data_IF_965546526645
#
_entry.id   IF_965546526645
#
_cell.length_a   1.000
_cell.length_b   1.000
_cell.length_c   1.000
_cell.angle_alpha   90.00
_cell.angle_beta   90.00
_cell.angle_gamma   90.00
#
_symmetry.space_group_name_H-M   'P 1'
#
loop_
_entity.id
_entity.type
_entity.pdbx_description
1 polymer ?
#
# COMPACT_ATOMS: atom_id res chain seq x y z
N UNK A 1 -4.27 -1.46 -3.87
CA UNK A 1 -3.62 -1.14 -5.77
C UNK A 1 -3.62 0.05 -6.37
N UNK A 2 -4.85 1.13 -6.30
CA UNK A 2 -5.15 2.23 -6.52
C UNK A 2 -4.03 3.44 -5.91
N UNK A 3 -3.91 3.26 -5.17
CA UNK A 3 -3.43 4.52 -4.39
C UNK A 3 -1.78 4.19 -4.61
N UNK A 4 -1.60 2.75 -4.71
CA UNK A 4 -0.51 2.72 -5.04
C UNK A 4 0.42 2.85 -6.01
N UNK A 5 -0.30 2.45 -7.33
CA UNK A 5 -0.32 2.76 -8.29
C UNK A 5 0.07 4.25 -8.75
N UNK A 6 -0.99 5.10 -8.29
CA UNK A 6 -0.74 6.71 -8.19
C UNK A 6 -0.19 7.30 -7.68
N UNK A 7 0.56 6.77 -6.16
CA UNK A 7 2.03 7.04 -5.55
C UNK A 7 3.10 6.76 -6.94
N UNK A 8 3.13 5.85 -7.22
CA UNK A 8 4.00 5.20 -8.16
C UNK A 8 3.86 6.13 -9.32
N UNK A 9 3.11 6.21 -10.06
CA UNK A 9 2.85 6.73 -11.49
C UNK A 9 3.56 8.61 -10.79
N UNK A 10 2.96 8.78 -9.99
CA UNK A 10 3.67 10.28 -9.68
C UNK A 10 4.61 10.52 -9.33
N UNK A 11 5.52 9.52 -8.93
CA UNK A 11 7.26 9.71 -8.87
C UNK A 11 7.78 9.09 -10.10
N UNK A 12 7.28 8.33 -11.16
CA UNK A 12 7.97 7.89 -12.18
C UNK A 12 7.08 9.29 -13.26
N UNK A 13 6.47 9.89 -13.40
CA UNK A 13 6.29 11.16 -14.17
C UNK A 13 7.06 11.98 -13.86
N UNK A 14 7.44 12.41 -12.51
CA UNK A 14 8.56 13.59 -12.10
C UNK A 14 9.29 12.84 -12.54
N UNK A 15 9.85 11.79 -12.50
CA UNK A 15 11.72 10.49 -12.97
C UNK A 15 11.73 11.39 -14.59
N UNK A 16 10.68 10.91 -15.65
CA UNK A 16 10.20 10.75 -16.67
C UNK A 16 10.40 12.08 -17.37
N UNK A 17 9.28 13.06 -16.70
CA UNK A 17 8.80 14.24 -17.54
C UNK A 17 9.66 15.82 -16.57
N UNK A 18 9.99 15.55 -15.42
CA UNK A 18 10.65 16.32 -14.92
C UNK A 18 12.46 16.52 -15.36
N UNK A 19 12.50 15.07 -14.95
CA UNK A 19 14.12 15.05 -14.78
C UNK A 19 14.80 14.33 -15.87
N UNK A 20 13.75 14.19 -17.17
CA UNK A 20 13.90 13.60 -17.96
C UNK A 20 14.82 12.54 -18.29
N UNK A 21 14.23 11.47 -16.63
CA UNK A 21 15.03 10.19 -16.94
C UNK A 21 14.52 9.55 -17.70
N UNK A 22 14.17 8.93 -19.50
CA UNK A 22 13.83 8.40 -20.38
C UNK A 22 13.33 7.10 -19.67
N UNK A 23 14.02 6.25 -19.02
CA UNK A 23 13.98 4.74 -18.10
C UNK A 23 12.68 4.86 -17.39
N UNK A 24 12.06 5.92 -16.91
CA UNK A 24 11.09 6.12 -15.92
C UNK A 24 9.75 6.00 -16.89
N UNK A 25 9.53 5.99 -18.04
CA UNK A 25 8.64 6.21 -18.92
C UNK A 25 7.91 4.91 -19.28
N UNK A 26 8.33 3.86 -19.44
CA UNK A 26 7.69 2.42 -19.47
C UNK A 26 6.67 2.00 -17.98
N UNK A 27 7.36 2.92 -16.53
CA UNK A 27 6.48 2.02 -15.78
C UNK A 27 5.49 3.55 -15.49
N UNK A 28 6.12 4.92 -15.88
CA UNK A 28 4.66 5.55 -15.80
C UNK A 28 3.78 5.38 -16.70
N UNK A 29 4.06 4.57 -17.66
CA UNK A 29 2.84 4.09 -19.03
C UNK A 29 2.04 2.82 -18.16
N UNK A 30 2.60 2.29 -17.46
CA UNK A 30 2.01 0.88 -16.92
C UNK A 30 1.07 1.32 -15.51
N UNK A 31 1.72 2.30 -14.88
CA UNK A 31 1.13 2.84 -13.63
C UNK A 31 -0.13 3.81 -14.21
N UNK A 32 -0.15 4.11 -15.31
CA UNK A 32 -1.26 5.01 -15.52
C UNK A 32 -2.39 4.02 -16.17
N UNK A 33 -2.24 2.99 -16.44
CA UNK A 33 -3.48 1.77 -17.20
C UNK A 33 -3.74 1.08 -16.03
N UNK A 34 -3.08 0.76 -14.86
CA UNK A 34 -3.27 0.19 -13.82
C UNK A 34 -4.08 1.27 -13.01
N UNK A 35 -3.88 2.43 -12.98
CA UNK A 35 -4.55 3.45 -12.44
C UNK A 35 -6.08 3.78 -12.71
N UNK A 36 -5.58 4.07 -14.10
CA UNK A 36 -7.39 4.03 -15.25
C UNK A 36 -8.30 2.63 -14.83
N UNK A 37 -7.48 1.25 -14.68
CA UNK A 37 -8.49 -0.24 -14.40
C UNK A 37 -9.16 -0.14 -12.92
N UNK A 38 -8.58 0.34 -11.94
CA UNK A 38 -8.73 0.56 -10.76
C UNK A 38 -9.67 1.75 -11.00
N UNK A 39 -9.70 3.01 -11.57
CA UNK A 39 -10.51 3.78 -10.93
C UNK A 39 -12.41 3.68 -12.19
N UNK A 40 -11.99 2.82 -12.85
CA UNK A 40 -13.37 2.55 -13.82
C UNK A 40 -13.73 1.06 -13.52
N UNK A 41 -12.76 0.65 -12.43
CA UNK A 41 -13.57 -0.67 -12.00
C UNK A 41 -14.12 -0.34 -10.25
N UNK A 42 -13.63 0.38 -10.14
CA UNK A 42 -14.12 0.76 -8.31
C UNK A 42 -15.47 1.13 -8.12
N UNK A 43 -16.59 2.12 -8.78
CA UNK A 43 -17.58 2.24 -8.73
C UNK A 43 -18.42 0.49 -8.99
N UNK A 44 -18.26 -0.40 -9.78
CA UNK A 44 -18.94 -1.35 -9.77
C UNK A 44 -18.46 -2.54 -8.43
N UNK A 45 -17.12 -2.33 -8.04
CA UNK A 45 -16.77 -2.96 -6.64
C UNK A 45 -16.94 -2.78 -5.34
N UNK A 46 -17.09 -1.39 -5.62
CA UNK A 46 -17.22 -0.48 -3.59
C UNK A 46 -18.47 -0.93 -3.12
N UNK A 47 -18.62 -1.57 -2.32
CA UNK A 47 -19.19 -2.27 -1.30
C UNK A 47 -20.74 -1.19 -1.55
N UNK A 48 -22.01 -2.40 -1.70
CA UNK A 48 -22.04 -3.17 -1.96
C UNK A 48 -21.75 -4.07 -3.32
N UNK A 49 -20.08 -5.05 -4.13
CA UNK A 49 -20.18 -4.78 -5.31
C UNK A 49 -20.72 -5.55 -5.69
N UNK A 50 -21.01 -5.31 -7.39
CA UNK A 50 -21.51 -6.09 -8.13
C UNK A 50 -21.15 -6.84 -9.12
N UNK A 51 -19.47 -6.44 -8.90
CA UNK A 51 -18.50 -6.75 -10.17
C UNK A 51 -17.88 -7.53 -9.10
N UNK A 52 -16.90 -8.87 -9.06
CA UNK A 52 -15.79 -9.15 -8.54
C UNK A 52 -14.74 -9.67 -9.21
N UNK A 53 -13.10 -8.85 -8.66
CA UNK A 53 -12.21 -9.03 -9.31
C UNK A 53 -11.86 -10.68 -9.89
N UNK A 54 -11.78 -11.27 -8.85
CA UNK A 54 -11.50 -12.54 -9.36
C UNK A 54 -10.18 -12.56 -9.35
N UNK A 55 -9.70 -13.75 -9.66
CA UNK A 55 -7.98 -14.29 -9.44
C UNK A 55 -7.26 -13.50 -10.85
N UNK A 56 -8.00 -13.26 -11.90
CA UNK A 56 -7.16 -13.11 -12.74
C UNK A 56 -7.29 -11.39 -12.68
N UNK A 57 -8.05 -10.90 -12.29
CA UNK A 57 -7.73 -9.41 -12.25
C UNK A 57 -6.85 -8.94 -11.01
N UNK A 58 -6.92 -9.91 -10.11
CA UNK A 58 -6.14 -9.53 -9.17
C UNK A 58 -4.48 -9.62 -9.18
N UNK A 59 -4.25 -11.03 -10.04
CA UNK A 59 -2.82 -11.26 -10.60
C UNK A 59 -2.28 -10.47 -11.40
N UNK A 60 -3.30 -10.06 -12.21
CA UNK A 60 -2.72 -8.58 -13.65
C UNK A 60 -2.63 -7.63 -13.17
N UNK A 61 -3.45 -7.10 -12.08
CA UNK A 61 -2.78 -5.91 -11.41
C UNK A 61 -1.60 -5.92 -10.12
N UNK A 62 -1.12 -7.25 -9.84
CA UNK A 62 0.11 -7.62 -9.25
C UNK A 62 1.09 -7.60 -10.03
N UNK A 63 0.98 -8.12 -11.22
CA UNK A 63 1.94 -8.48 -12.25
C UNK A 63 1.95 -7.20 -12.63
N UNK A 64 1.35 -6.16 -13.00
CA UNK A 64 1.60 -4.94 -13.59
C UNK A 64 2.20 -4.15 -12.49
N UNK A 65 1.84 -3.78 -11.56
CA UNK A 65 2.75 -3.42 -10.29
C UNK A 65 4.20 -3.59 -10.29
N UNK A 66 4.43 -5.34 -9.90
CA UNK A 66 5.66 -5.97 -9.97
C UNK A 66 6.63 -6.00 -11.36
N UNK A 67 6.16 -5.34 -12.74
CA UNK A 67 6.87 -5.10 -13.54
C UNK A 67 6.99 -3.48 -13.83
N UNK A 68 6.22 -2.26 -13.40
CA UNK A 68 6.57 -1.55 -12.84
C UNK A 68 7.51 -0.78 -11.79
N UNK A 69 7.80 -2.25 -11.18
CA UNK A 69 8.53 -1.69 -10.09
C UNK A 69 9.61 -2.26 -10.54
N UNK A 70 9.97 -3.51 -10.97
CA UNK A 70 11.36 -4.17 -11.15
C UNK A 70 12.14 -3.38 -13.08
N UNK A 71 11.08 -2.71 -13.68
CA UNK A 71 11.48 -1.86 -14.57
C UNK A 71 12.28 -0.31 -14.25
N UNK A 72 11.98 0.20 -13.06
CA UNK A 72 11.96 1.18 -12.62
C UNK A 72 13.71 1.12 -11.94
N UNK A 73 13.84 -0.12 -11.12
CA UNK A 73 14.88 -0.51 -10.35
C UNK A 73 16.06 -1.04 -10.60
N UNK A 74 15.70 -2.08 -11.42
CA UNK A 74 16.33 -2.84 -12.64
C UNK A 74 17.43 -2.23 -13.72
N UNK A 75 17.08 -0.96 -13.47
CA UNK A 75 18.19 -0.16 -14.55
C UNK A 75 18.86 0.60 -13.70
N UNK A 76 18.94 0.71 -12.49
CA UNK A 76 19.77 2.32 -11.90
C UNK A 76 21.03 2.07 -12.19
N UNK A 77 21.99 2.92 -12.85
CA UNK A 77 23.14 3.04 -12.51
C UNK A 77 23.90 3.15 -11.59
N UNK A 78 25.11 2.45 -11.27
CA UNK A 78 25.45 2.50 -10.06
C UNK A 78 26.49 3.24 -10.11
N UNK A 79 26.88 4.27 -10.79
CA UNK A 79 28.05 5.16 -11.04
C UNK A 79 27.24 6.64 -11.23
N UNK A 80 25.67 6.58 -11.45
CA UNK A 80 25.23 8.21 -10.58
C UNK A 80 24.68 8.11 -9.58
N UNK A 81 25.55 7.16 -8.70
CA UNK A 81 25.21 7.16 -7.14
C UNK A 81 26.71 8.10 -6.35
N UNK A 82 26.66 9.46 -7.16
CA UNK A 82 27.87 10.67 -7.23
C UNK A 82 26.91 11.65 -5.96
N UNK A 83 27.36 10.89 -4.94
CA UNK A 83 27.85 12.00 -3.58
C UNK A 83 27.18 13.28 -3.54
N UNK A 84 25.95 13.98 -4.29
CA UNK A 84 25.69 15.04 -3.64
C UNK A 84 23.82 15.28 -3.62
N UNK A 85 23.36 14.16 -3.56
CA UNK A 85 21.89 13.96 -2.74
C UNK A 85 21.53 12.80 -2.65
N UNK A 86 21.30 12.16 -1.60
CA UNK A 86 21.49 10.79 -1.00
C UNK A 86 19.68 10.20 -0.83
N UNK A 87 19.07 11.45 -1.15
CA UNK A 87 17.45 11.09 -1.36
C UNK A 87 16.98 10.59 -2.32
N UNK A 88 17.12 10.93 -3.74
CA UNK A 88 16.61 10.90 -4.88
C UNK A 88 16.86 9.51 -5.37
N UNK A 89 18.33 9.48 -4.75
CA UNK A 89 18.87 8.17 -5.54
C UNK A 89 18.60 6.91 -4.92
N UNK A 90 18.04 7.07 -3.11
CA UNK A 90 17.66 5.33 -2.92
C UNK A 90 15.85 5.45 -3.19
N UNK A 91 15.38 6.60 -3.23
CA UNK A 91 13.77 6.56 -3.49
C UNK A 91 13.50 5.45 -4.74
N UNK A 92 14.11 5.37 -5.94
CA UNK A 92 13.54 4.27 -6.74
C UNK A 92 13.59 2.47 -6.16
N UNK A 93 14.40 2.40 -5.01
CA UNK A 93 14.43 1.54 -4.15
C UNK A 93 13.50 1.36 -3.03
N UNK A 94 13.28 2.22 -2.74
CA UNK A 94 12.52 2.43 -1.31
C UNK A 94 11.03 1.61 -1.88
N UNK A 95 10.73 2.70 -3.05
CA UNK A 95 9.24 2.90 -3.19
C UNK A 95 7.96 1.68 -3.65
N UNK A 96 9.00 0.98 -4.23
CA UNK A 96 8.36 -0.70 -4.26
C UNK A 96 8.00 -1.23 -3.32
N UNK A 97 8.71 -1.01 -2.30
CA UNK A 97 8.43 -1.25 -1.12
C UNK A 97 7.28 -0.67 -0.26
N UNK A 98 7.22 0.20 -0.17
CA UNK A 98 6.46 1.60 0.66
C UNK A 98 5.22 1.36 -0.41
N UNK A 99 5.04 1.17 -1.80
CA UNK A 99 3.87 0.87 -3.04
C UNK A 99 3.23 -0.65 -2.35
N UNK A 100 4.12 -1.49 -2.08
CA UNK A 100 3.67 -3.18 -2.17
C UNK A 100 3.88 -3.21 -0.18
N UNK A 101 3.74 -2.55 0.37
CA UNK A 101 3.82 -2.59 2.11
C UNK A 101 3.03 -3.65 2.14
N UNK A 102 1.64 -3.32 2.56
CA UNK A 102 0.33 -3.82 2.76
C UNK A 102 0.41 -5.27 2.33
N UNK A 103 0.44 -5.78 1.36
CA UNK A 103 0.74 -7.07 0.55
C UNK A 103 1.57 -7.58 1.36
N UNK A 104 2.84 -7.20 1.49
CA UNK A 104 4.06 -7.23 1.75
C UNK A 104 4.04 -7.73 3.22
N UNK A 105 2.96 -7.30 4.09
CA UNK A 105 3.10 -7.36 5.06
C UNK A 105 2.00 -8.75 5.26
N UNK A 106 0.88 -8.42 4.76
CA UNK A 106 -0.22 -9.41 4.61
C UNK A 106 0.45 -10.91 4.28
N UNK A 107 1.42 -10.68 3.78
CA UNK A 107 2.51 -12.45 3.24
C UNK A 107 2.86 -12.43 4.53
N UNK A 108 3.98 -11.92 5.27
CA UNK A 108 4.68 -11.97 5.53
C UNK A 108 4.38 -12.67 7.47
N UNK A 109 3.14 -11.98 7.89
CA UNK A 109 2.17 -12.04 8.75
C UNK A 109 1.36 -13.52 8.53
N UNK A 110 1.03 -13.77 7.35
CA UNK A 110 0.72 -15.36 6.71
C UNK A 110 2.02 -16.88 6.94
N UNK A 111 3.04 -16.00 6.68
CA UNK A 111 4.69 -16.98 6.41
C UNK A 111 4.56 -17.52 8.34
N UNK A 112 4.98 -16.45 9.16
CA UNK A 112 5.03 -16.16 10.19
C UNK A 112 4.23 -16.94 11.15
N UNK A 113 2.86 -17.00 10.78
CA UNK A 113 1.68 -17.38 11.28
C UNK A 113 1.43 -19.08 11.21
N UNK A 114 1.91 -19.44 9.67
CA UNK A 114 1.58 -20.68 9.49
C UNK A 114 2.52 -21.89 9.71
N UNK A 115 3.92 -21.18 9.74
CA UNK A 115 5.20 -21.22 10.30
C UNK A 115 5.29 -21.63 11.85
N UNK A 116 4.53 -20.37 12.42
CA UNK A 116 4.18 -21.13 14.23
C UNK A 116 3.67 -22.13 14.63
N UNK A 117 2.75 -22.20 13.74
CA UNK A 117 1.50 -23.16 14.03
C UNK A 117 1.99 -24.43 13.09
N UNK A 118 4.03 -24.44 12.72
CA UNK A 118 3.99 -26.14 12.56
C UNK A 118 3.93 -26.24 10.89
N UNK A 119 3.07 -25.47 10.49
CA UNK A 119 2.25 -25.79 9.04
C UNK A 119 3.42 -24.69 7.89
N UNK A 120 3.45 -25.72 6.83
CA UNK A 120 4.38 -25.35 5.47
C UNK A 120 3.83 -23.57 5.23
N UNK A 121 5.07 -22.97 5.40
CA UNK A 121 4.79 -21.24 4.38
C UNK A 121 3.52 -21.37 3.25
N UNK A 122 3.71 -22.63 2.54
CA UNK A 122 3.19 -22.46 1.49
C UNK A 122 1.79 -22.64 1.91
N UNK A 123 0.81 -23.33 2.68
CA UNK A 123 0.09 -23.64 3.27
C UNK A 123 -1.19 -22.89 2.87
N UNK A 124 -2.22 -23.18 2.39
CA UNK A 124 -3.28 -22.16 2.26
C UNK A 124 -3.80 -21.87 3.38
N UNK A 125 -4.65 -20.26 3.66
CA UNK A 125 -4.40 -19.37 4.44
C UNK A 125 -6.29 -18.83 4.46
N UNK A 126 -6.87 -18.24 5.39
CA UNK A 126 -7.88 -17.51 5.40
C UNK A 126 -7.86 -16.23 5.69
N UNK A 127 -6.74 -16.34 6.58
CA UNK A 127 -7.18 -15.26 7.42
C UNK A 127 -5.98 -13.66 7.14
N UNK A 128 -6.21 -13.29 6.49
CA UNK A 128 -5.83 -11.97 5.39
C UNK A 128 -6.05 -11.06 6.35
N UNK A 129 -4.99 -9.99 6.70
CA UNK A 129 -5.53 -8.34 7.07
C UNK A 129 -6.95 -8.26 7.32
N UNK A 130 -7.55 -8.03 5.66
CA UNK A 130 -9.12 -7.96 6.24
C UNK A 130 -10.31 -8.74 6.65
N UNK A 131 -9.73 -9.75 6.72
CA UNK A 131 -10.77 -10.40 7.53
C UNK A 131 -10.06 -10.28 8.86
N UNK A 132 -8.68 -10.01 9.37
CA UNK A 132 -9.13 -10.09 10.99
C UNK A 132 -8.75 -8.74 11.15
N UNK A 133 -9.05 -7.61 10.76
CA UNK A 133 -9.81 -6.43 11.00
C UNK A 133 -11.49 -6.71 10.94
N UNK A 134 -11.59 -7.39 10.64
CA UNK A 134 -13.49 -7.65 10.50
C UNK A 134 -13.60 -8.55 11.80
N UNK A 135 -12.87 -9.45 12.13
CA UNK A 135 -12.56 -10.18 13.46
C UNK A 135 -12.33 -9.16 14.81
N UNK A 136 -11.67 -8.37 14.51
CA UNK A 136 -11.51 -6.89 15.47
C UNK A 136 -12.68 -6.41 15.61
N UNK A 137 -13.73 -6.71 14.94
CA UNK A 137 -15.38 -5.93 14.76
C UNK A 137 -15.66 -4.90 14.13
N UNK A 138 -14.55 -4.46 13.07
CA UNK A 138 -15.02 -3.40 11.82
C UNK A 138 -15.92 -3.82 10.94
N UNK A 139 -16.70 -3.04 10.94
CA UNK A 139 -17.71 -3.29 9.26
C UNK A 139 -16.54 -3.93 8.33
N UNK A 140 -17.22 -4.44 6.85
CA UNK A 140 -16.49 -4.63 5.59
C UNK A 140 -16.33 -3.27 5.01
N UNK A 141 -16.70 -2.31 5.12
CA UNK A 141 -16.58 -0.88 4.60
C UNK A 141 -15.28 -0.11 5.15
N UNK A 142 -15.70 -0.41 6.93
CA UNK A 142 -14.44 0.15 7.73
C UNK A 142 -13.11 -0.71 7.30
N UNK A 143 -13.26 -1.83 7.34
CA UNK A 143 -11.44 -2.66 6.86
C UNK A 143 -11.18 -2.27 5.53
N UNK A 144 -12.13 -2.07 4.47
CA UNK A 144 -11.39 -1.34 3.09
C UNK A 144 -11.08 -0.44 3.39
N UNK A 145 -11.39 1.07 4.47
CA UNK A 145 -10.80 2.00 4.57
C UNK A 145 -9.67 1.94 5.30
N UNK A 146 -9.65 1.32 5.62
CA UNK A 146 -8.79 1.10 7.15
C UNK A 146 -7.26 0.80 6.15
N UNK A 147 -7.79 -0.59 4.96
CA UNK A 147 -6.23 -0.23 4.78
C UNK A 147 -6.29 0.51 3.12
N UNK A 148 -6.96 1.16 2.79
CA UNK A 148 -6.79 2.43 2.18
C UNK A 148 -5.74 3.45 3.04
N UNK A 149 -6.61 3.33 4.24
CA UNK A 149 -5.28 4.32 5.28
C UNK A 149 -3.84 4.13 5.90
N UNK A 150 -3.82 3.29 5.83
CA UNK A 150 -2.39 2.08 5.78
C UNK A 150 -1.92 2.23 4.50
N UNK A 151 -2.59 1.97 3.64
CA UNK A 151 -1.49 1.98 2.11
C UNK A 151 -0.91 3.60 1.82
N UNK A 152 -2.22 4.14 1.72
CA UNK A 152 -1.59 5.78 2.01
C UNK A 152 -0.66 6.30 3.17
N UNK A 153 -0.30 6.15 4.08
CA UNK A 153 0.65 5.78 5.17
C UNK A 153 1.49 5.97 4.53
N UNK A 154 2.12 4.80 3.92
CA UNK A 154 3.41 4.34 3.52
C UNK A 154 3.67 4.77 1.81
N UNK A 155 2.69 4.63 1.10
CA UNK A 155 3.26 4.64 -0.69
C UNK A 155 2.86 6.43 -0.34
N UNK A 156 2.48 7.27 -0.42
CA UNK A 156 2.46 9.00 -0.81
C UNK A 156 3.08 9.28 -0.01
N UNK A 157 3.40 9.47 1.44
CA UNK A 157 4.15 10.71 1.71
C UNK A 157 5.82 9.86 1.30
N UNK A 158 6.38 8.23 0.73
CA UNK A 158 7.59 8.22 0.16
C UNK A 158 7.21 8.68 -1.08
N UNK A 159 6.56 8.44 -2.18
CA UNK A 159 5.96 9.01 -3.22
C UNK A 159 6.66 10.79 -3.40
N UNK A 160 5.80 11.43 -2.50
CA UNK A 160 5.84 12.79 -2.05
C UNK A 160 7.43 13.69 -1.60
N UNK A 161 8.53 12.25 -0.91
CA UNK A 161 9.69 13.02 -0.63
C UNK A 161 10.44 13.41 -1.42
N UNK A 162 9.89 12.40 -2.74
CA UNK A 162 10.83 13.03 -3.85
C UNK A 162 10.47 14.51 -4.40
N UNK A 163 10.07 15.95 -4.03
CA UNK A 163 9.21 16.54 -3.77
C UNK A 163 8.96 18.09 -3.06
N UNK A 164 9.06 16.98 -1.54
CA UNK A 164 8.94 17.57 -0.17
C UNK A 164 10.03 17.23 0.63
N UNK A 165 10.44 17.99 0.89
CA UNK A 165 11.22 17.53 2.19
C UNK A 165 10.82 16.80 3.54
N UNK A 166 12.11 15.63 3.24
CA UNK A 166 11.72 14.49 4.05
C UNK A 166 11.23 14.69 5.60
N UNK A 167 11.52 15.44 5.99
CA UNK A 167 10.66 15.80 7.51
C UNK A 167 9.20 16.08 7.16
N UNK A 168 8.73 16.55 6.48
CA UNK A 168 7.60 16.65 6.01
C UNK A 168 7.00 15.69 5.87
N UNK A 169 7.09 14.92 4.81
CA UNK A 169 6.54 13.59 4.62
C UNK A 169 6.70 12.64 5.50
N UNK A 170 7.64 12.40 6.40
CA UNK A 170 7.80 11.61 7.65
C UNK A 170 7.14 11.92 8.36
N UNK A 171 6.35 13.40 8.75
CA UNK A 171 5.23 14.01 9.70
C UNK A 171 4.03 13.51 9.56
N UNK A 172 4.09 13.72 7.90
CA UNK A 172 2.34 13.14 7.34
C UNK A 172 2.68 11.85 7.31
N UNK A 173 3.04 10.99 7.68
CA UNK A 173 3.11 9.84 7.46
C UNK A 173 3.20 8.93 8.55
N UNK A 174 3.81 9.74 9.36
CA UNK A 174 3.64 9.38 11.00
C UNK A 174 2.09 9.83 11.53
N UNK A 175 1.06 10.83 11.36
CA UNK A 175 0.35 10.77 11.08
C UNK A 175 -1.14 10.15 10.65
N UNK A 176 -0.47 10.08 9.47
CA UNK A 176 -1.61 9.17 9.24
C UNK A 176 -1.36 7.50 9.64
N UNK A 177 -0.29 7.21 9.94
CA UNK A 177 0.22 6.02 11.08
C UNK A 177 -0.84 5.80 12.12
N UNK A 178 -0.26 7.06 12.93
CA UNK A 178 -1.49 7.24 14.24
C UNK A 178 -3.01 7.05 14.09
N UNK A 179 -3.14 8.17 13.07
CA UNK A 179 -4.73 8.13 12.73
C UNK A 179 -5.57 6.36 12.34
N UNK A 180 -4.37 5.75 11.55
CA UNK A 180 -4.79 4.22 10.85
C UNK A 180 -4.48 3.59 12.12
N UNK A 181 -3.94 3.74 13.64
CA UNK A 181 -3.65 3.15 14.40
C UNK A 181 -5.09 3.02 15.15
N UNK A 182 -5.07 4.55 15.56
CA UNK A 182 -6.44 4.92 16.62
C UNK A 182 -7.62 4.25 15.97
N UNK A 183 -7.54 4.41 14.37
CA UNK A 183 -9.15 3.73 13.99
C UNK A 183 -9.21 2.15 14.28
N UNK A 184 -7.92 1.57 13.86
CA UNK A 184 -7.96 0.19 14.69
C UNK A 184 -8.05 -0.22 15.78
N UNK A 185 -7.59 0.71 16.69
CA UNK A 185 -8.50 0.27 18.16
C UNK A 185 -9.70 0.43 18.47
N UNK A 186 -10.55 1.14 17.33
CA UNK A 186 -11.43 1.99 18.08
C UNK A 186 -12.79 1.21 18.03
N UNK A 187 -13.27 -0.33 17.18
CA UNK A 187 -13.98 -1.16 18.26
C UNK A 187 -13.60 -1.64 19.63
N UNK A 188 -12.74 -1.73 19.95
CA UNK A 188 -12.08 -2.76 20.98
C UNK A 188 -12.45 -1.26 22.22
N UNK A 189 -12.41 0.16 22.19
CA UNK A 189 -12.55 1.32 22.69
C UNK A 189 -13.64 1.32 22.57
N UNK A 190 -14.59 1.46 21.62
CA UNK A 190 -16.19 1.38 21.87
C UNK A 190 -16.86 0.66 22.79
N UNK A 191 -16.04 -0.88 22.54
CA UNK A 191 -16.86 -2.37 23.69
C UNK A 191 -16.38 -1.68 24.89
N UNK A 192 -15.61 -1.55 25.56
CA UNK A 192 -14.96 -0.74 26.45
C UNK A 192 -15.86 0.04 27.08
N UNK A 193 -15.93 0.92 26.67
CA UNK A 193 -16.61 1.75 26.97
C UNK A 193 -18.15 2.07 27.33
N UNK A 194 -18.63 1.06 26.38
CA UNK A 194 -19.87 0.54 26.39
C UNK A 194 -20.49 -0.09 27.41
N UNK A 195 -19.43 -1.41 27.78
CA UNK A 195 -19.64 -2.55 29.15
C UNK A 195 -19.16 -1.75 30.31
N UNK A 196 -18.45 -0.52 30.50
CA UNK A 196 -17.98 0.53 31.86
C UNK A 196 -19.61 1.21 31.78
N UNK A 197 -20.00 1.66 31.18
CA UNK A 197 -21.38 2.39 31.18
C UNK A 197 -22.37 1.59 31.69
N UNK A 198 -22.39 0.17 31.03
CA UNK A 198 -23.80 -0.73 31.85
C UNK A 198 -22.76 -1.48 32.90
N UNK A 199 -21.77 -1.28 33.35
CA UNK A 199 -21.55 -1.48 34.77
C UNK A 199 -21.79 -0.35 36.06
N UNK A 200 -22.31 0.80 35.07
CA UNK A 200 -22.17 1.96 36.14
C UNK A 200 -24.03 2.86 36.47
N UNK A 201 -24.79 2.15 35.66
CA UNK A 201 -26.15 1.89 35.94
C UNK A 201 -26.05 0.51 36.87
#
# INVERSE_FOLDING_TARGET
VAIAAVAFFSYSYLLSVVYNFDRAGAPLLITAVVVGACVGFLPHNFYPARIFMGDSGSMVLGLLLGVAAITLTGQIDSNAISAQQLAPTLLPILLPFGVLAIPLIDLILAIIRRTKAGRSPFAPDKEHLHHRIIMLGHSQRSATFLLYLWTFSFAMPLAASAFIPWRFTLLVSLFFIALSLSFTKYPFLYRKLKVGVLKNI
#
